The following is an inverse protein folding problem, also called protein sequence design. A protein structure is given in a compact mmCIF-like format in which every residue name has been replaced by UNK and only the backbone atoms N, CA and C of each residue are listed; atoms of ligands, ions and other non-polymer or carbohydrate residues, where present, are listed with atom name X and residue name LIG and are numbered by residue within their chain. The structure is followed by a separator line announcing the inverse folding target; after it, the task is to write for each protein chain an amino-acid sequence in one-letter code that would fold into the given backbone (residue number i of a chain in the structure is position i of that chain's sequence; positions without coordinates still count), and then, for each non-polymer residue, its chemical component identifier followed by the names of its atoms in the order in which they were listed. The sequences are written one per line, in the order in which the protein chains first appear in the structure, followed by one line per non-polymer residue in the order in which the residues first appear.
data_IF_488232824930
#
_entry.id   IF_488232824930
#
_cell.length_a   1.000
_cell.length_b   1.000
_cell.length_c   1.000
_cell.angle_alpha   90.00
_cell.angle_beta   90.00
_cell.angle_gamma   90.00
#
_symmetry.space_group_name_H-M   'P 1'
#
loop_
_entity.id
_entity.type
_entity.pdbx_description
1 polymer ?
#
# COMPACT_ATOMS: atom_id res chain seq x y z
N UNK A 1 57.82 39.19 21.87
CA UNK A 1 57.20 37.93 22.81
C UNK A 1 56.16 37.68 22.90
N UNK A 2 55.46 38.90 24.11
CA UNK A 2 53.77 39.11 23.92
C UNK A 2 53.45 38.79 22.75
N UNK A 3 53.63 39.34 21.91
CA UNK A 3 52.76 39.72 20.75
C UNK A 3 52.94 38.51 19.47
N UNK A 4 53.49 37.95 19.32
CA UNK A 4 54.11 36.49 19.18
C UNK A 4 53.31 35.68 19.95
N UNK A 5 53.25 35.44 21.24
CA UNK A 5 52.29 34.24 21.91
C UNK A 5 50.77 34.68 21.91
N UNK A 6 50.50 36.06 22.05
CA UNK A 6 49.36 36.48 21.54
C UNK A 6 48.64 35.90 19.70
N UNK A 7 49.02 35.73 18.71
CA UNK A 7 49.07 35.25 17.71
C UNK A 7 49.01 33.58 17.60
N UNK A 8 49.97 33.02 18.16
CA UNK A 8 50.46 31.95 18.49
C UNK A 8 48.36 31.37 18.95
N UNK A 9 48.45 32.02 20.40
CA UNK A 9 47.19 31.29 21.21
C UNK A 9 45.61 31.61 19.98
N UNK A 10 45.83 33.22 19.19
CA UNK A 10 44.48 33.13 18.47
C UNK A 10 44.47 32.02 17.54
N UNK A 11 45.67 31.79 16.94
CA UNK A 11 45.49 30.73 15.65
C UNK A 11 45.46 29.07 16.43
N UNK A 12 45.84 29.03 17.42
CA UNK A 12 45.49 27.40 18.12
C UNK A 12 44.06 27.50 18.63
N UNK A 13 43.21 29.03 18.84
CA UNK A 13 41.90 28.64 18.84
C UNK A 13 41.16 28.56 17.79
N UNK A 14 41.66 29.35 17.12
CA UNK A 14 40.61 29.32 15.54
C UNK A 14 40.90 28.16 15.14
N UNK A 15 42.20 27.53 15.50
CA UNK A 15 41.81 26.00 14.46
C UNK A 15 41.04 25.00 15.35
N UNK A 16 40.93 24.80 16.91
CA UNK A 16 40.34 24.40 17.79
C UNK A 16 38.92 24.49 17.10
N UNK A 17 37.90 25.57 17.11
CA UNK A 17 37.24 26.19 16.84
C UNK A 17 36.87 25.52 15.10
N UNK A 18 37.75 25.43 14.27
CA UNK A 18 37.58 25.55 12.85
C UNK A 18 37.16 23.70 13.16
N UNK A 19 37.98 23.19 13.45
CA UNK A 19 37.82 21.56 13.88
C UNK A 19 36.65 21.25 14.46
N UNK A 20 36.17 21.85 15.48
CA UNK A 20 34.97 21.58 16.12
C UNK A 20 33.82 21.64 15.22
N UNK A 21 33.97 22.93 14.63
CA UNK A 21 32.70 23.15 13.58
C UNK A 21 32.71 21.69 12.52
N UNK A 22 33.79 21.19 12.14
CA UNK A 22 33.96 20.51 10.64
C UNK A 22 33.69 19.00 11.76
N UNK A 23 33.58 18.81 12.68
CA UNK A 23 33.27 17.35 13.65
C UNK A 23 31.95 17.19 13.79
N UNK A 24 31.40 18.58 13.88
CA UNK A 24 29.85 18.83 14.10
C UNK A 24 29.23 18.36 12.61
N UNK A 25 29.93 19.02 11.82
CA UNK A 25 29.03 19.16 10.55
C UNK A 25 29.09 17.72 10.17
N UNK A 26 30.72 16.81 9.76
CA UNK A 26 30.55 15.54 9.67
C UNK A 26 29.65 14.25 10.67
N UNK A 27 29.61 14.98 11.94
CA UNK A 27 28.41 14.53 12.60
C UNK A 27 26.74 14.35 12.06
N UNK A 28 27.06 15.85 11.52
CA UNK A 28 25.31 15.94 10.89
C UNK A 28 25.33 15.11 9.25
N UNK A 29 25.96 15.02 8.61
CA UNK A 29 25.86 14.69 7.61
C UNK A 29 25.93 13.06 8.15
N UNK A 30 27.03 12.41 9.09
CA UNK A 30 26.63 10.93 9.36
C UNK A 30 25.01 10.55 9.55
N UNK A 31 24.90 11.38 10.84
CA UNK A 31 23.56 11.29 10.85
C UNK A 31 22.15 11.55 9.87
N UNK A 32 22.03 12.44 9.08
CA UNK A 32 21.35 12.40 8.18
C UNK A 32 21.50 11.25 6.72
N UNK A 33 22.88 10.53 6.72
CA UNK A 33 22.77 9.48 5.78
C UNK A 33 22.13 8.08 6.45
N UNK A 34 22.74 8.11 7.87
CA UNK A 34 22.23 6.88 8.43
C UNK A 34 20.67 6.91 8.36
N UNK A 35 19.84 7.98 8.93
CA UNK A 35 18.42 8.67 8.95
C UNK A 35 17.45 8.10 7.67
N UNK A 36 18.47 9.04 6.23
CA UNK A 36 17.89 8.16 5.34
C UNK A 36 18.01 6.93 4.29
N UNK A 37 19.46 6.15 4.93
CA UNK A 37 19.14 5.09 4.58
C UNK A 37 18.35 3.58 5.27
N UNK A 38 18.05 4.16 6.81
CA UNK A 38 16.76 3.17 7.55
C UNK A 38 15.52 3.74 7.02
N UNK A 39 15.43 5.40 6.43
CA UNK A 39 13.80 5.54 5.51
C UNK A 39 13.68 4.73 4.19
N UNK A 40 14.88 4.57 3.74
CA UNK A 40 14.71 3.60 2.66
C UNK A 40 14.55 2.59 2.83
N UNK A 41 15.33 1.88 4.00
CA UNK A 41 14.95 0.35 4.35
C UNK A 41 13.43 0.09 4.83
N UNK A 42 12.83 1.05 5.60
CA UNK A 42 11.22 0.90 6.18
C UNK A 42 10.31 0.90 4.70
N UNK A 43 10.85 1.92 3.94
CA UNK A 43 9.49 2.32 2.96
C UNK A 43 9.72 1.34 1.70
N UNK A 44 11.56 0.93 1.61
CA UNK A 44 11.42 -0.10 0.48
C UNK A 44 10.84 -1.26 0.65
N UNK A 45 10.17 -1.85 2.14
CA UNK A 45 9.47 -2.87 2.25
C UNK A 45 8.11 -2.88 2.17
N UNK A 46 7.52 -1.77 2.34
CA UNK A 46 6.32 -0.83 1.96
C UNK A 46 6.14 -0.70 0.70
N UNK A 47 6.70 -0.29 -0.10
CA UNK A 47 6.37 0.17 -1.72
C UNK A 47 6.73 -1.71 -2.36
N UNK A 48 7.80 -2.60 -1.56
CA UNK A 48 7.20 -4.11 -2.06
C UNK A 48 5.94 -4.27 -1.97
N UNK A 49 5.24 -3.95 -0.39
CA UNK A 49 4.38 -4.49 -0.08
C UNK A 49 2.88 -3.91 -1.10
N UNK A 50 3.08 -2.72 -1.03
CA UNK A 50 1.92 -1.85 -2.16
C UNK A 50 2.24 -2.19 -3.55
N UNK A 51 3.05 -2.73 -4.02
CA UNK A 51 3.42 -3.61 -5.20
C UNK A 51 2.41 -5.10 -5.70
N UNK A 52 2.54 -5.60 -4.56
CA UNK A 52 1.52 -6.80 -4.52
C UNK A 52 0.11 -6.68 -3.89
N UNK A 53 -0.28 -5.94 -3.23
CA UNK A 53 -1.22 -6.01 -2.39
C UNK A 53 -1.88 -4.17 -2.63
N UNK A 54 -2.72 -3.73 -3.03
CA UNK A 54 -2.73 -2.26 -3.19
C UNK A 54 -3.74 -1.76 -1.83
N UNK A 55 -4.14 -2.48 -0.54
CA UNK A 55 -4.10 -2.80 0.95
C UNK A 55 -3.22 -1.76 1.61
N UNK A 56 -2.65 -2.37 1.21
CA UNK A 56 -0.81 -1.92 2.24
C UNK A 56 -0.89 -0.22 1.80
N UNK A 57 -1.00 0.37 0.96
CA UNK A 57 -1.01 2.18 0.68
C UNK A 57 -2.03 2.38 2.00
N UNK A 58 -3.13 1.57 2.32
CA UNK A 58 -3.59 2.15 3.45
C UNK A 58 -3.39 2.07 4.72
N UNK A 59 -2.56 1.50 4.99
CA UNK A 59 -1.57 2.01 5.95
C UNK A 59 0.01 2.99 5.66
N UNK A 60 0.43 2.37 4.55
CA UNK A 60 1.65 2.74 4.34
C UNK A 60 1.93 4.24 3.82
N UNK A 61 0.84 4.86 3.43
CA UNK A 61 0.61 6.40 2.53
C UNK A 61 0.24 7.42 3.63
N UNK A 62 -0.71 7.06 4.83
CA UNK A 62 -0.94 8.00 6.00
C UNK A 62 0.44 8.06 7.04
N UNK A 63 1.49 6.92 6.89
CA UNK A 63 2.40 6.54 7.87
C UNK A 63 3.34 8.16 7.11
N UNK A 64 3.49 7.40 5.73
CA UNK A 64 4.75 7.85 4.44
C UNK A 64 4.68 10.15 5.07
N UNK A 65 3.32 10.13 4.50
CA UNK A 65 2.93 11.62 4.57
C UNK A 65 3.37 12.16 6.18
N UNK A 66 3.08 11.50 7.47
CA UNK A 66 3.30 11.54 8.84
C UNK A 66 4.80 11.64 8.75
N UNK A 67 5.56 10.89 8.45
CA UNK A 67 7.27 10.85 8.57
C UNK A 67 7.96 11.87 7.44
N UNK A 68 7.05 12.43 6.18
CA UNK A 68 7.68 13.34 5.61
C UNK A 68 6.84 15.02 6.16
N UNK A 69 5.96 15.26 7.55
CA UNK A 69 5.62 16.00 8.04
C UNK A 69 7.04 16.15 8.97
N UNK A 70 7.44 15.19 9.69
CA UNK A 70 8.62 15.25 10.38
C UNK A 70 10.25 15.36 10.32
N UNK A 71 10.37 14.46 9.08
CA UNK A 71 11.58 15.17 8.64
C UNK A 71 11.33 15.77 7.20
N UNK A 72 11.13 16.43 7.07
CA UNK A 72 11.14 17.27 5.63
C UNK A 72 12.06 17.64 5.01
N UNK A 73 13.78 17.76 4.95
CA UNK A 73 14.76 17.88 4.67
C UNK A 73 15.30 16.07 3.96
N UNK A 74 15.16 14.96 4.58
CA UNK A 74 15.20 14.06 4.20
C UNK A 74 14.18 13.55 2.97
N UNK A 75 13.23 13.68 3.52
CA UNK A 75 12.29 14.01 2.22
C UNK A 75 12.58 14.16 0.45
N UNK A 76 12.83 15.42 1.03
CA UNK A 76 13.42 16.52 -0.32
C UNK A 76 14.71 15.70 -0.79
N UNK A 77 15.45 15.61 0.13
CA UNK A 77 16.51 14.76 -0.55
C UNK A 77 16.35 13.75 -1.44
N UNK A 78 15.73 12.66 -0.71
CA UNK A 78 15.19 11.34 -1.48
C UNK A 78 14.30 11.31 -2.88
N UNK A 79 13.41 12.55 -2.90
CA UNK A 79 12.66 12.89 -4.01
C UNK A 79 13.64 13.03 -5.11
N UNK A 80 14.83 14.14 -4.79
CA UNK A 80 15.71 15.05 -5.85
C UNK A 80 16.81 13.59 -6.30
N UNK A 81 17.00 12.59 -4.81
CA UNK A 81 17.79 11.08 -5.64
C UNK A 81 16.98 11.05 -6.86
N UNK A 82 15.38 10.39 -6.32
CA UNK A 82 14.61 9.50 -6.96
C UNK A 82 14.03 10.24 -8.55
N UNK A 83 13.89 11.74 -8.53
CA UNK A 83 13.34 12.63 -9.03
C UNK A 83 11.71 12.09 -9.23
N UNK A 84 11.43 11.81 -8.18
CA UNK A 84 9.88 11.83 -7.95
C UNK A 84 9.47 11.69 -6.18
N UNK A 85 8.51 12.19 -6.03
CA UNK A 85 7.86 12.00 -4.74
C UNK A 85 8.53 10.24 -4.01
N UNK A 86 8.95 10.21 -3.20
CA UNK A 86 9.50 9.61 -2.28
C UNK A 86 8.17 9.28 -0.86
N UNK A 87 8.00 8.11 -0.36
CA UNK A 87 8.17 6.82 -0.77
C UNK A 87 7.07 6.51 -1.63
N UNK A 88 6.00 6.66 -2.09
CA UNK A 88 4.72 6.59 -3.15
C UNK A 88 4.27 8.06 -3.65
N UNK A 89 3.82 8.01 -5.01
CA UNK A 89 4.02 8.87 -5.41
C UNK A 89 1.83 8.89 -5.98
N UNK A 90 1.38 10.17 -6.01
CA UNK A 90 0.06 9.79 -6.16
C UNK A 90 -0.34 8.60 -7.80
N UNK A 91 0.27 8.95 -8.23
CA UNK A 91 0.47 8.25 -9.43
C UNK A 91 0.05 6.22 -9.12
N UNK A 92 0.86 6.22 -8.26
CA UNK A 92 1.01 4.72 -7.79
C UNK A 92 -0.25 4.43 -7.07
N UNK A 93 -0.95 5.42 -6.13
CA UNK A 93 -2.23 5.07 -5.28
C UNK A 93 -3.51 5.19 -6.46
N UNK A 94 -3.04 6.03 -7.51
CA UNK A 94 -4.12 5.71 -8.57
C UNK A 94 -3.98 4.68 -9.25
N UNK A 95 -2.94 4.34 -9.56
CA UNK A 95 -2.89 3.15 -9.87
C UNK A 95 -3.29 1.87 -9.37
N UNK A 96 -3.20 2.04 -7.99
CA UNK A 96 -3.45 0.49 -6.84
C UNK A 96 -4.85 0.27 -6.79
N UNK A 97 -5.84 1.78 -7.14
CA UNK A 97 -7.03 1.90 -6.92
C UNK A 97 -7.87 1.12 -8.29
N UNK A 98 -7.13 1.29 -9.45
CA UNK A 98 -7.66 1.15 -10.77
C UNK A 98 -7.36 -0.89 -10.55
N UNK A 99 -6.13 -1.01 -10.32
CA UNK A 99 -5.55 -2.63 -9.94
C UNK A 99 -7.48 -3.39 -9.11
N UNK A 100 -7.11 -2.60 -8.06
CA UNK A 100 -8.30 -3.00 -7.07
C UNK A 100 -9.39 -3.46 -7.72
N UNK A 101 -10.04 -1.99 -8.58
CA UNK A 101 -11.07 -2.30 -9.37
C UNK A 101 -11.06 -3.50 -10.72
N UNK A 102 -10.19 -3.97 -11.48
CA UNK A 102 -9.68 -4.75 -12.38
C UNK A 102 -9.87 -6.00 -11.70
N UNK A 103 -9.22 -6.16 -10.54
CA UNK A 103 -9.57 -7.41 -9.86
C UNK A 103 -10.62 -7.84 -8.97
N UNK A 104 -11.27 -6.86 -8.46
CA UNK A 104 -13.03 -7.03 -8.34
C UNK A 104 -13.70 -7.53 -9.80
N UNK A 105 -13.21 -6.60 -10.85
CA UNK A 105 -14.37 -7.03 -11.78
C UNK A 105 -13.70 -8.53 -12.71
N UNK A 106 -12.38 -8.55 -12.60
CA UNK A 106 -12.27 -10.01 -13.01
C UNK A 106 -12.89 -11.13 -11.93
N UNK A 107 -12.91 -11.09 -10.96
CA UNK A 107 -13.69 -11.96 -9.31
C UNK A 107 -14.71 -11.76 -10.12
N UNK A 108 -15.63 -10.76 -10.14
CA UNK A 108 -17.01 -10.90 -10.79
C UNK A 108 -17.90 -11.68 -11.32
N UNK A 109 -16.87 -11.76 -12.65
CA UNK A 109 -17.05 -12.37 -13.87
C UNK A 109 -16.74 -14.29 -13.65
N UNK A 110 -15.73 -14.38 -12.56
CA UNK A 110 -15.58 -15.98 -12.40
C UNK A 110 -16.44 -16.37 -11.80
N UNK A 111 -17.20 -15.52 -10.58
CA UNK A 111 -17.90 -15.69 -9.63
C UNK A 111 -19.36 -16.29 -10.63
N UNK A 112 -19.85 -15.04 -11.40
CA UNK A 112 -21.19 -15.32 -12.26
C UNK A 112 -20.83 -16.59 -12.83
N UNK A 113 -19.63 -16.77 -13.97
CA UNK A 113 -19.74 -18.04 -14.44
C UNK A 113 -20.21 -19.02 -13.60
N UNK A 114 -19.17 -19.23 -12.08
CA UNK A 114 -19.04 -20.69 -11.43
C UNK A 114 -20.62 -20.87 -10.94
N UNK A 115 -21.56 -19.64 -10.54
CA UNK A 115 -22.60 -19.95 -9.98
C UNK A 115 -23.73 -20.45 -11.48
N UNK A 116 -23.33 -19.81 -12.72
CA UNK A 116 -24.30 -20.41 -13.83
C UNK A 116 -24.36 -21.85 -13.98
N UNK A 117 -22.86 -22.44 -14.06
CA UNK A 117 -22.87 -23.63 -14.26
C UNK A 117 -22.87 -24.55 -13.05
N UNK A 118 -23.28 -24.32 -11.45
CA UNK A 118 -23.28 -25.09 -10.99
C UNK A 118 -25.19 -24.44 -10.90
N UNK A 119 -25.85 -23.55 -10.97
CA UNK A 119 -27.79 -24.02 -11.38
C UNK A 119 -27.86 -24.71 -12.38
N UNK A 120 -27.26 -24.66 -13.37
CA UNK A 120 -27.22 -25.26 -14.63
C UNK A 120 -27.59 -26.71 -14.26
N UNK A 121 -26.43 -27.05 -13.59
CA UNK A 121 -26.17 -28.55 -13.49
C UNK A 121 -27.38 -29.17 -12.63
N UNK A 122 -28.11 -28.19 -11.47
CA UNK A 122 -29.22 -28.70 -10.80
C UNK A 122 -30.23 -28.49 -11.84
N UNK A 123 -30.28 -27.72 -12.72
CA UNK A 123 -31.35 -27.57 -13.71
C UNK A 123 -31.69 -28.74 -14.46
N UNK A 124 -30.51 -29.19 -15.25
CA UNK A 124 -30.45 -30.43 -16.16
C UNK A 124 -30.76 -31.70 -15.10
N UNK A 125 -30.57 -31.74 -13.87
CA UNK A 125 -30.97 -33.01 -12.75
C UNK A 125 -32.49 -32.77 -12.55
N UNK A 126 -32.85 -31.94 -12.79
CA UNK A 126 -34.69 -31.61 -12.09
C UNK A 126 -35.45 -32.04 -13.86
N UNK A 127 -34.58 -31.30 -14.98
CA UNK A 127 -35.12 -31.83 -16.52
C UNK A 127 -35.29 -33.06 -16.91
N UNK A 128 -34.47 -33.53 -16.42
CA UNK A 128 -34.03 -35.23 -16.54
C UNK A 128 -34.95 -36.62 -15.50
N UNK A 129 -35.12 -35.72 -14.63
CA UNK A 129 -36.33 -36.93 -13.42
C UNK A 129 -37.73 -36.29 -13.58
N UNK A 130 -38.38 -36.71 -14.67
CA UNK A 130 -39.78 -36.55 -15.35
C UNK A 130 -40.98 -37.15 -13.96
N UNK A 131 -40.27 -38.07 -13.08
CA UNK A 131 -41.23 -39.03 -12.96
C UNK A 131 -42.22 -38.72 -11.79
N UNK A 132 -41.82 -36.76 -11.10
CA UNK A 132 -42.64 -36.79 -9.98
C UNK A 132 -43.35 -35.48 -10.58
N UNK A 133 -44.50 -34.98 -10.60
CA UNK A 133 -45.36 -34.24 -11.14
C UNK A 133 -44.81 -32.68 -10.40
N UNK A 134 -44.29 -31.40 -10.61
CA UNK A 134 -43.95 -30.90 -9.19
C UNK A 134 -42.31 -30.90 -8.85
N UNK A 135 -41.57 -32.16 -9.85
CA UNK A 135 -40.11 -31.91 -9.53
C UNK A 135 -39.75 -32.46 -8.09
N UNK A 136 -38.27 -32.78 -7.97
CA UNK A 136 -37.91 -33.51 -6.83
C UNK A 136 -37.57 -32.16 -5.91
N UNK A 137 -38.43 -31.67 -4.69
CA UNK A 137 -38.78 -30.46 -3.60
C UNK A 137 -37.22 -30.92 -3.36
N UNK A 138 -36.28 -31.68 -2.88
CA UNK A 138 -34.91 -31.39 -2.79
C UNK A 138 -33.67 -31.07 -3.35
N UNK A 139 -34.16 -31.26 -4.71
CA UNK A 139 -33.23 -30.21 -6.08
C UNK A 139 -33.32 -29.12 -6.04
N UNK A 140 -35.30 -28.60 -5.76
CA UNK A 140 -35.40 -27.35 -6.06
C UNK A 140 -34.88 -26.53 -4.64
N UNK A 141 -35.03 -27.13 -3.21
CA UNK A 141 -34.29 -26.67 -2.18
C UNK A 141 -32.87 -26.24 -2.13
N UNK A 142 -31.99 -27.80 -2.90
CA UNK A 142 -31.12 -27.40 -3.63
C UNK A 142 -30.40 -26.26 -4.45
N UNK A 143 -31.18 -25.61 -5.28
CA UNK A 143 -31.12 -24.43 -6.12
C UNK A 143 -31.40 -23.16 -4.78
N UNK A 144 -32.35 -23.25 -4.62
CA UNK A 144 -32.16 -22.30 -3.58
C UNK A 144 -31.25 -22.11 -2.65
N UNK A 145 -30.38 -23.19 -2.37
CA UNK A 145 -29.42 -22.81 -1.50
C UNK A 145 -28.19 -22.44 -2.09
N UNK A 146 -27.83 -22.65 -3.20
CA UNK A 146 -27.07 -21.63 -4.28
C UNK A 146 -26.96 -20.50 -4.95
N UNK A 147 -28.47 -20.16 -5.10
CA UNK A 147 -28.84 -19.18 -4.91
C UNK A 147 -28.29 -18.16 -3.71
N UNK A 148 -29.04 -18.39 -2.85
CA UNK A 148 -28.33 -17.93 -1.41
C UNK A 148 -26.97 -17.59 -1.28
N UNK A 149 -26.40 -18.82 -1.42
CA UNK A 149 -24.91 -18.90 -0.87
C UNK A 149 -23.83 -17.80 -2.29
N UNK A 150 -24.70 -17.57 -3.31
CA UNK A 150 -24.09 -16.97 -4.28
C UNK A 150 -24.23 -14.97 -3.86
N UNK A 151 -25.27 -14.93 -3.13
CA UNK A 151 -25.84 -13.58 -2.87
C UNK A 151 -25.14 -13.23 -1.81
N UNK A 152 -24.80 -14.22 -0.60
CA UNK A 152 -24.09 -13.57 0.68
C UNK A 152 -23.03 -13.79 0.20
N UNK A 153 -21.88 -14.66 -0.69
CA UNK A 153 -20.52 -14.38 -1.58
C UNK A 153 -20.05 -13.16 -1.76
N UNK A 154 -21.40 -12.94 -3.16
CA UNK A 154 -21.43 -11.75 -3.13
C UNK A 154 -21.47 -10.19 -2.60
N UNK A 155 -22.37 -10.05 -1.95
CA UNK A 155 -22.29 -9.24 -0.73
C UNK A 155 -21.18 -9.06 0.10
N UNK A 156 -20.80 -9.89 0.71
CA UNK A 156 -19.79 -9.99 1.35
C UNK A 156 -18.02 -9.15 1.06
N UNK A 157 -17.97 -9.86 -0.60
CA UNK A 157 -17.09 -9.26 -1.15
C UNK A 157 -17.22 -8.04 -1.87
N UNK A 158 -18.34 -7.62 -2.29
CA UNK A 158 -18.81 -6.32 -2.54
C UNK A 158 -18.54 -5.02 -1.83
N UNK A 159 -18.74 -5.72 -0.26
CA UNK A 159 -18.68 -4.30 0.82
C UNK A 159 -17.08 -4.47 1.08
N UNK A 160 -16.28 -5.72 0.65
CA UNK A 160 -14.91 -5.28 1.25
C UNK A 160 -14.37 -4.19 -0.04
N UNK A 161 -15.02 -4.95 -1.45
CA UNK A 161 -14.36 -3.89 -2.77
C UNK A 161 -14.56 -2.43 -2.36
N UNK A 162 -15.89 -2.00 -1.64
CA UNK A 162 -16.52 -0.69 -1.84
C UNK A 162 -15.74 -0.25 -0.53
N UNK A 163 -15.14 -0.85 0.68
CA UNK A 163 -14.34 -0.41 1.74
C UNK A 163 -13.25 0.01 1.31
N UNK A 164 -12.71 -0.98 0.66
CA UNK A 164 -10.97 -0.59 0.18
C UNK A 164 -11.00 0.47 -0.86
N UNK A 165 -11.88 0.20 -1.83
CA UNK A 165 -11.94 1.40 -3.44
C UNK A 165 -12.17 2.98 -2.66
N UNK A 166 -13.32 3.41 -1.77
CA UNK A 166 -13.33 4.28 -0.93
C UNK A 166 -12.13 4.77 -0.61
N UNK A 167 -11.46 4.07 0.42
CA UNK A 167 -10.17 4.12 1.05
C UNK A 167 -8.96 4.55 0.45
N UNK A 168 -9.13 3.79 -0.71
CA UNK A 168 -7.83 4.31 -1.43
C UNK A 168 -7.98 5.14 -2.41
N UNK A 169 -9.54 5.61 -2.64
CA UNK A 169 -9.64 7.12 -3.39
C UNK A 169 -9.78 8.26 -2.26
N UNK A 170 -9.89 8.09 -1.07
CA UNK A 170 -9.96 9.31 -0.06
C UNK A 170 -7.92 9.59 0.30
N UNK A 171 -7.00 8.57 -0.30
CA UNK A 171 -5.65 8.83 -0.17
C UNK A 171 -4.91 10.05 -1.62
N UNK A 172 -5.90 9.67 -2.64
CA UNK A 172 -5.73 10.82 -3.49
C UNK A 172 -6.15 12.11 -3.65
#
# INVERSE_FOLDING_TARGET
MILVAAIVLAATLYWSAARIVAEVKAARDEAFRARALTMMHVFGSAMSEAARDPRALLVWYPLAKAARALDPDIFASLDRAAQRPFPFTLEQVQAAHAQWTADWLAWERLHDAEYKLKAATIEQELESNPALPGGSPMLRARLDAVEREKLDSYQRRYQQYVEVAKALQALT
#
